data_IF_632281028261
#
_entry.id   IF_632281028261
#
_cell.length_a   1.000
_cell.length_b   1.000
_cell.length_c   1.000
_cell.angle_alpha   90.00
_cell.angle_beta   90.00
_cell.angle_gamma   90.00
#
_symmetry.space_group_name_H-M   'P 1'
#
loop_
_entity.id
_entity.type
_entity.pdbx_description
1 polymer ?
#
# COMPACT_ATOMS: atom_id res chain seq x y z
N UNK A 1 -6.38 19.05 -20.69
CA UNK A 1 -7.38 18.98 -19.16
C UNK A 1 -6.48 19.67 -17.85
N UNK A 2 -7.28 21.13 -17.18
CA UNK A 2 -5.99 20.94 -16.01
C UNK A 2 -6.96 20.40 -15.09
N UNK A 3 -6.65 19.33 -14.33
CA UNK A 3 -7.31 18.08 -13.34
C UNK A 3 -7.56 19.58 -12.08
N UNK A 4 -8.67 19.63 -11.58
CA UNK A 4 -8.61 20.12 -10.14
C UNK A 4 -8.26 19.15 -9.31
N UNK A 5 -7.39 18.71 -9.11
CA UNK A 5 -6.47 17.79 -7.85
C UNK A 5 -6.61 18.72 -6.86
N UNK A 6 -7.61 18.28 -6.38
CA UNK A 6 -7.60 18.54 -4.67
C UNK A 6 -6.73 18.22 -3.91
N UNK A 7 -5.14 19.62 -3.78
CA UNK A 7 -4.39 19.41 -3.30
C UNK A 7 -4.90 18.40 -1.69
N UNK A 8 -3.86 18.04 -1.33
CA UNK A 8 -3.46 17.18 0.22
C UNK A 8 -4.00 18.28 0.89
N UNK A 9 -4.90 17.75 2.09
CA UNK A 9 -5.46 18.94 3.39
C UNK A 9 -4.38 18.76 4.61
N UNK A 10 -3.68 17.53 4.25
CA UNK A 10 -2.61 17.43 5.91
C UNK A 10 -1.47 16.49 5.61
N UNK A 11 -0.38 17.33 4.84
CA UNK A 11 0.98 17.25 4.23
C UNK A 11 1.25 16.55 5.32
N UNK A 12 1.38 16.96 6.46
CA UNK A 12 2.40 16.30 7.60
C UNK A 12 1.69 14.35 7.53
N UNK A 13 0.47 14.70 7.92
CA UNK A 13 0.10 13.15 7.90
C UNK A 13 0.25 12.14 6.79
N UNK A 14 0.05 13.14 5.64
CA UNK A 14 0.15 11.78 4.61
C UNK A 14 1.74 11.64 4.50
N UNK A 15 2.98 12.92 4.79
CA UNK A 15 4.32 12.68 5.17
C UNK A 15 4.82 11.28 5.81
N UNK A 16 3.98 11.26 7.01
CA UNK A 16 4.38 10.60 7.61
C UNK A 16 4.61 9.02 7.61
N UNK A 17 2.87 8.88 7.15
CA UNK A 17 1.77 7.85 6.38
C UNK A 17 2.78 7.47 4.92
N UNK A 18 3.14 8.06 4.12
CA UNK A 18 4.48 7.64 3.48
C UNK A 18 5.27 7.02 3.84
N UNK A 19 5.87 7.56 4.93
CA UNK A 19 7.40 7.21 5.38
C UNK A 19 6.96 6.01 5.73
N UNK A 20 6.30 5.63 6.89
CA UNK A 20 6.14 4.38 7.25
C UNK A 20 5.25 2.93 6.55
N UNK A 21 4.62 3.63 5.44
CA UNK A 21 3.46 2.65 4.50
C UNK A 21 4.93 1.86 3.48
N UNK A 22 5.91 3.07 3.38
CA UNK A 22 7.20 2.74 2.49
C UNK A 22 7.89 1.34 3.21
N UNK A 23 7.94 1.69 4.36
CA UNK A 23 9.26 0.26 4.64
C UNK A 23 7.78 -0.47 5.00
N UNK A 24 6.83 -0.66 5.11
CA UNK A 24 5.82 -1.84 5.35
C UNK A 24 5.76 -2.76 4.01
N UNK A 25 5.66 -1.57 2.88
CA UNK A 25 4.87 -2.52 1.49
C UNK A 25 6.57 -3.13 1.04
N UNK A 26 7.99 -2.39 1.39
CA UNK A 26 9.35 -3.09 1.24
C UNK A 26 9.09 -4.37 1.50
N UNK A 27 9.03 -4.52 3.34
CA UNK A 27 8.83 -5.51 3.65
C UNK A 27 8.29 -6.47 3.58
N UNK A 28 6.43 -5.80 3.26
CA UNK A 28 5.62 -7.47 2.54
C UNK A 28 5.85 -7.94 1.19
N UNK A 29 6.58 -6.63 0.27
CA UNK A 29 6.64 -7.51 -0.95
C UNK A 29 8.05 -8.03 -1.10
N UNK A 30 9.43 -7.77 0.31
CA UNK A 30 10.55 -8.96 0.27
C UNK A 30 9.87 -10.68 1.09
N UNK A 31 9.11 -10.43 1.80
CA UNK A 31 7.98 -11.50 2.62
C UNK A 31 7.55 -12.34 1.42
N UNK A 32 6.59 -11.69 0.26
CA UNK A 32 5.73 -12.36 -0.27
C UNK A 32 6.57 -12.59 -1.28
N UNK A 33 7.71 -12.33 -1.88
CA UNK A 33 8.70 -13.02 -2.89
C UNK A 33 9.38 -14.03 -2.34
N UNK A 34 9.55 -14.02 -0.86
CA UNK A 34 9.98 -14.86 -0.37
C UNK A 34 9.54 -16.23 0.08
N UNK A 35 8.10 -15.81 0.17
CA UNK A 35 7.21 -16.95 0.32
C UNK A 35 6.89 -17.60 -1.08
N UNK A 36 6.73 -17.08 -1.95
CA UNK A 36 6.46 -17.37 -3.13
C UNK A 36 7.88 -18.35 -4.13
N UNK A 37 8.78 -17.83 -3.61
CA UNK A 37 10.15 -19.01 -3.89
C UNK A 37 10.17 -20.05 -2.88
N UNK A 38 9.59 -20.06 -1.38
CA UNK A 38 9.46 -21.03 -0.74
C UNK A 38 8.28 -22.00 -1.07
N UNK A 39 7.30 -21.58 -1.74
CA UNK A 39 6.35 -22.32 -1.90
C UNK A 39 6.65 -22.68 -3.58
N UNK A 40 7.52 -22.30 -4.43
CA UNK A 40 7.83 -22.98 -5.75
C UNK A 40 8.57 -24.20 -5.51
N UNK A 41 9.73 -23.90 -4.60
CA UNK A 41 10.76 -25.01 -4.34
C UNK A 41 9.98 -26.33 -3.52
N UNK A 42 8.98 -26.20 -2.67
CA UNK A 42 8.05 -26.99 -2.18
C UNK A 42 7.04 -27.94 -3.06
N UNK A 43 7.03 -27.02 -4.08
CA UNK A 43 5.76 -27.06 -5.42
C UNK A 43 7.06 -28.42 -6.13
N UNK A 44 8.45 -28.29 -6.74
CA UNK A 44 9.14 -28.60 -6.97
C UNK A 44 9.79 -30.30 -6.70
N UNK A 45 10.38 -29.93 -5.33
CA UNK A 45 11.16 -30.98 -4.61
C UNK A 45 10.39 -31.61 -3.86
N UNK A 46 8.93 -31.75 -3.82
CA UNK A 46 8.05 -32.69 -2.99
C UNK A 46 8.69 -33.45 -1.63
N UNK A 47 7.39 -33.58 -1.17
CA UNK A 47 6.98 -34.55 0.18
C UNK A 47 7.81 -34.12 1.07
N UNK A 48 9.15 -34.05 1.55
CA UNK A 48 9.91 -34.13 2.67
C UNK A 48 10.32 -32.76 2.80
N UNK A 49 10.42 -31.75 2.02
CA UNK A 49 10.39 -30.33 2.62
C UNK A 49 9.20 -29.79 2.69
N UNK A 50 8.17 -30.44 2.14
CA UNK A 50 6.57 -29.70 2.93
C UNK A 50 6.36 -29.51 3.83
N UNK A 51 6.67 -30.95 4.53
CA UNK A 51 6.23 -31.20 6.77
C UNK A 51 6.76 -30.12 7.05
N UNK A 52 8.05 -29.90 6.54
CA UNK A 52 9.47 -29.25 7.22
C UNK A 52 9.24 -27.90 7.25
N UNK A 53 8.97 -27.17 5.87
CA UNK A 53 8.76 -25.61 6.09
C UNK A 53 7.14 -25.23 6.28
N UNK A 54 6.66 -26.03 6.06
CA UNK A 54 4.70 -25.82 6.06
C UNK A 54 4.06 -25.25 7.49
N UNK A 55 4.53 -25.48 8.12
CA UNK A 55 5.05 -24.88 9.94
C UNK A 55 5.12 -22.99 9.90
N UNK A 56 5.98 -23.29 9.37
CA UNK A 56 6.99 -21.62 9.18
C UNK A 56 5.77 -20.41 8.59
N UNK A 57 5.78 -21.03 7.40
CA UNK A 57 4.99 -20.36 6.17
C UNK A 57 3.61 -20.61 7.06
N UNK A 58 3.27 -21.22 7.32
CA UNK A 58 2.20 -20.55 8.14
C UNK A 58 2.17 -19.55 9.40
N UNK A 59 3.27 -19.45 9.91
CA UNK A 59 3.12 -18.40 11.56
C UNK A 59 3.49 -17.55 10.36
N UNK A 60 4.54 -17.21 9.49
CA UNK A 60 4.67 -15.83 8.67
C UNK A 60 3.54 -15.26 7.63
N UNK A 61 2.38 -16.26 7.42
CA UNK A 61 1.11 -16.02 6.96
C UNK A 61 0.46 -15.18 8.03
N UNK A 62 0.22 -15.65 9.35
CA UNK A 62 -0.67 -14.94 10.89
C UNK A 62 -0.14 -13.94 10.77
N UNK A 63 1.86 -13.93 10.51
CA UNK A 63 2.04 -12.21 11.44
C UNK A 63 2.00 -11.07 10.19
N UNK A 64 1.99 -11.72 8.53
CA UNK A 64 1.39 -10.91 7.49
C UNK A 64 -0.02 -10.44 7.70
N UNK A 65 -1.03 -11.39 7.75
CA UNK A 65 -2.31 -11.09 8.23
C UNK A 65 -2.35 -10.24 9.66
N UNK A 66 -2.07 -10.57 10.91
CA UNK A 66 -1.96 -9.40 12.30
C UNK A 66 -1.41 -8.29 11.42
N UNK A 67 -0.08 -7.98 10.77
CA UNK A 67 -0.06 -6.80 10.40
C UNK A 67 -1.05 -5.92 9.24
N UNK A 68 -1.70 -6.70 8.55
CA UNK A 68 -2.77 -6.32 7.61
C UNK A 68 -3.86 -5.54 8.48
N UNK A 69 -4.44 -6.39 9.38
CA UNK A 69 -5.47 -5.85 10.25
C UNK A 69 -5.16 -4.50 10.63
N UNK A 70 -3.85 -4.08 11.20
CA UNK A 70 -3.79 -2.93 11.98
C UNK A 70 -3.41 -2.08 10.96
N UNK A 71 -2.64 -2.13 9.60
CA UNK A 71 -2.27 -1.45 8.58
C UNK A 71 -3.38 -0.87 7.88
N UNK A 72 -4.28 -1.59 7.75
CA UNK A 72 -5.80 -1.40 7.30
C UNK A 72 -6.52 -0.56 6.97
N UNK A 73 -7.06 -0.40 8.39
CA UNK A 73 -7.65 0.92 9.52
C UNK A 73 -7.29 1.98 9.14
N UNK A 74 -5.57 2.01 9.44
CA UNK A 74 -5.10 3.47 9.53
C UNK A 74 -4.59 4.35 7.84
N UNK A 75 -4.45 2.78 6.67
CA UNK A 75 -4.83 3.23 5.59
C UNK A 75 -6.05 3.99 5.35
N UNK A 76 -7.15 3.43 5.90
CA UNK A 76 -8.38 3.66 5.06
C UNK A 76 -8.95 5.30 5.96
N UNK A 77 -8.26 5.36 7.26
CA UNK A 77 -8.06 6.56 7.57
C UNK A 77 -7.52 7.82 7.03
N UNK A 78 -6.18 7.95 6.57
CA UNK A 78 -6.05 8.23 5.32
C UNK A 78 -6.57 8.42 4.19
N UNK A 79 -6.81 7.79 3.68
CA UNK A 79 -8.34 7.85 2.63
C UNK A 79 -8.97 8.71 2.52
N UNK A 80 -9.69 8.43 3.57
CA UNK A 80 -10.69 9.05 3.82
C UNK A 80 -10.68 10.52 3.91
N UNK A 81 -9.68 10.96 5.01
CA UNK A 81 -9.08 12.24 5.73
C UNK A 81 -9.17 12.95 4.19
N UNK A 82 -8.41 12.09 3.19
CA UNK A 82 -7.37 12.90 2.21
C UNK A 82 -8.89 12.55 0.77
N UNK A 83 -9.85 12.10 0.76
CA UNK A 83 -11.33 12.15 0.21
C UNK A 83 -10.59 11.44 -0.62
N UNK A 84 -10.25 10.11 -0.92
CA UNK A 84 -9.34 9.78 -1.78
C UNK A 84 -10.50 8.26 -2.48
N UNK A 85 -11.58 8.85 -2.50
CA UNK A 85 -12.77 7.63 -2.79
C UNK A 85 -12.36 6.00 -4.00
N UNK A 86 -11.70 6.86 -4.78
CA UNK A 86 -11.13 5.61 -5.92
C UNK A 86 -10.52 4.60 -5.09
N UNK A 87 -9.42 5.06 -4.20
CA UNK A 87 -8.72 4.47 -3.42
C UNK A 87 -9.16 3.59 -2.36
N UNK A 88 -10.28 4.14 -1.65
CA UNK A 88 -10.94 3.41 -0.81
C UNK A 88 -11.84 2.01 -1.49
N UNK A 89 -12.32 1.82 -2.73
CA UNK A 89 -12.63 1.39 -3.67
C UNK A 89 -12.01 0.23 -4.17
N UNK A 90 -10.80 0.88 -4.20
CA UNK A 90 -9.61 -0.49 -4.09
C UNK A 90 -9.28 -1.11 -3.82
N UNK A 91 -9.03 -0.71 -2.52
CA UNK A 91 -8.81 -1.51 -0.95
C UNK A 91 -10.16 -2.67 -0.68
N UNK A 92 -11.32 -2.05 -1.13
CA UNK A 92 -12.29 -2.67 -0.93
C UNK A 92 -12.34 -4.04 -1.91
N UNK A 93 -11.85 -3.89 -2.96
CA UNK A 93 -11.53 -4.88 -4.23
C UNK A 93 -10.72 -5.57 -4.04
N UNK A 94 -9.26 -5.25 -3.25
CA UNK A 94 -8.18 -5.84 -3.45
C UNK A 94 -8.37 -6.92 -1.84
N UNK A 95 -9.09 -6.68 -1.04
CA UNK A 95 -8.92 -7.07 0.02
C UNK A 95 -10.56 -7.95 0.39
N UNK A 96 -11.69 -7.47 0.05
CA UNK A 96 -12.99 -7.81 0.11
C UNK A 96 -13.64 -9.13 -1.04
N UNK A 97 -12.88 -8.82 -2.22
CA UNK A 97 -13.48 -9.35 -3.29
C UNK A 97 -12.86 -10.60 -3.11
N UNK A 98 -11.46 -11.19 -2.89
CA UNK A 98 -10.59 -11.89 -3.09
C UNK A 98 -11.25 -12.85 -1.68
N UNK A 99 -11.25 -12.23 -0.56
CA UNK A 99 -11.54 -12.73 0.75
C UNK A 99 -13.00 -14.03 0.53
N UNK A 100 -14.17 -13.02 0.66
CA UNK A 100 -15.45 -13.23 0.17
C UNK A 100 -15.40 -14.48 -1.25
N UNK A 101 -14.94 -14.47 -1.99
CA UNK A 101 -14.61 -15.31 -3.09
C UNK A 101 -13.75 -16.84 -2.68
N UNK A 102 -12.57 -16.63 -1.64
CA UNK A 102 -12.38 -17.95 -1.05
C UNK A 102 -13.40 -18.18 0.31
N UNK A 103 -14.43 -17.77 0.83
CA UNK A 103 -15.16 -17.74 1.55
C UNK A 103 -16.84 -18.72 1.13
N UNK A 104 -16.28 -18.16 -0.44
CA UNK A 104 -17.78 -18.85 -0.72
C UNK A 104 -17.59 -20.32 -1.58
N UNK A 105 -16.28 -20.06 -2.16
CA UNK A 105 -15.35 -21.68 -3.10
C UNK A 105 -14.92 -22.39 -1.93
N UNK A 106 -14.27 -22.44 -0.95
CA UNK A 106 -13.36 -23.15 -0.36
C UNK A 106 -14.28 -23.75 1.01
N UNK A 107 -14.28 -24.70 1.35
CA UNK A 107 -14.70 -25.18 2.62
C UNK A 107 -13.15 -24.71 3.79
N UNK A 108 -14.27 -24.20 4.77
CA UNK A 108 -12.82 -23.50 6.18
C UNK A 108 -11.60 -24.26 6.07
N UNK A 109 -11.32 -25.39 5.97
CA UNK A 109 -10.30 -26.43 6.04
C UNK A 109 -9.56 -26.03 4.65
N UNK A 110 -9.64 -26.30 3.80
CA UNK A 110 -9.35 -26.24 2.36
C UNK A 110 -8.49 -24.62 2.33
N UNK A 111 -9.35 -23.67 3.10
CA UNK A 111 -9.01 -22.43 3.07
C UNK A 111 -7.76 -22.10 3.94
N UNK A 112 -7.83 -22.31 5.12
CA UNK A 112 -6.83 -22.22 5.70
C UNK A 112 -5.01 -23.10 4.89
N UNK A 113 -5.37 -24.27 4.01
CA UNK A 113 -3.94 -24.86 3.59
C UNK A 113 -3.46 -23.57 2.48
N UNK A 114 -4.06 -23.66 1.35
CA UNK A 114 -3.80 -22.93 -0.38
C UNK A 114 -4.36 -21.74 -0.20
N UNK A 115 -5.19 -21.05 0.48
CA UNK A 115 -6.07 -20.43 0.01
C UNK A 115 -6.22 -18.90 0.14
N UNK A 116 -5.32 -18.87 1.18
CA UNK A 116 -4.93 -17.17 1.60
C UNK A 116 -3.67 -16.88 0.95
N UNK A 117 -3.28 -16.87 0.43
CA UNK A 117 -1.87 -16.39 -0.67
C UNK A 117 -2.26 -15.87 -1.31
N UNK A 118 -3.51 -15.93 -2.06
CA UNK A 118 -4.20 -14.91 -3.22
C UNK A 118 -4.70 -13.79 -2.34
N UNK A 119 -5.46 -13.66 -1.64
CA UNK A 119 -5.93 -12.79 -0.90
C UNK A 119 -4.78 -11.50 -0.73
N UNK A 120 -3.31 -12.46 0.28
CA UNK A 120 -2.13 -11.14 0.30
C UNK A 120 -1.21 -11.22 -1.03
N UNK A 121 -1.63 -11.56 -1.90
CA UNK A 121 -1.01 -11.11 -2.98
C UNK A 121 -1.67 -9.88 -3.46
N UNK A 122 -2.70 -9.90 -4.04
CA UNK A 122 -3.73 -8.22 -4.16
C UNK A 122 -3.86 -7.36 -3.45
N UNK A 123 -3.58 -7.51 -1.93
CA UNK A 123 -3.11 -6.80 -0.98
C UNK A 123 -2.40 -5.95 -1.22
N UNK A 124 -1.13 -7.26 -1.12
CA UNK A 124 0.28 -6.71 -1.33
C UNK A 124 0.17 -5.71 -2.79
N UNK A 125 0.28 -5.98 -4.17
CA UNK A 125 -0.28 -5.20 -5.25
C UNK A 125 -0.87 -4.15 -4.85
N UNK A 126 -1.86 -4.00 -4.69
CA UNK A 126 -2.96 -2.64 -3.37
C UNK A 126 -1.63 -1.90 -3.09
N UNK A 127 -1.48 -2.35 -1.89
CA UNK A 127 -0.10 -1.68 -1.00
C UNK A 127 0.83 -0.86 -1.96
N UNK A 128 1.27 -1.70 -2.70
CA UNK A 128 2.20 -1.35 -3.73
C UNK A 128 2.21 0.21 -4.89
N UNK A 129 0.97 -0.49 -5.32
CA UNK A 129 0.09 1.12 -6.14
C UNK A 129 -0.25 1.73 -4.91
N UNK A 130 -0.71 1.83 -4.14
CA UNK A 130 -1.10 2.83 -3.26
C UNK A 130 0.55 3.59 -2.50
N UNK A 131 1.39 3.19 -2.78
CA UNK A 131 2.47 3.32 -2.12
C UNK A 131 3.27 4.54 -3.19
N UNK A 132 3.46 4.25 -4.60
CA UNK A 132 3.44 4.78 -5.62
C UNK A 132 2.78 6.27 -5.52
N UNK A 133 1.49 5.68 -5.64
CA UNK A 133 -0.05 7.47 -5.96
C UNK A 133 0.80 8.36 -4.58
N UNK A 134 0.63 7.53 -3.33
CA UNK A 134 1.02 8.59 -2.12
C UNK A 134 2.37 9.38 -2.15
N UNK A 135 3.01 8.94 -2.76
CA UNK A 135 4.45 9.38 -3.62
C UNK A 135 4.06 10.74 -4.19
N UNK A 136 3.55 10.43 -5.26
CA UNK A 136 2.78 11.73 -6.78
C UNK A 136 1.87 12.41 -5.87
N UNK A 137 0.84 12.45 -4.54
CA UNK A 137 0.25 12.93 -4.06
C UNK A 137 1.09 14.44 -3.15
N UNK A 138 2.11 13.76 -2.61
CA UNK A 138 3.25 14.55 -2.05
C UNK A 138 4.29 15.25 -3.28
N UNK A 139 4.60 14.91 -4.11
CA UNK A 139 5.33 15.14 -5.07
C UNK A 139 4.46 16.48 -6.03
N UNK A 140 3.04 16.21 -5.87
CA UNK A 140 2.56 17.51 -6.73
C UNK A 140 2.08 18.49 -5.58
N UNK A 141 2.04 17.74 -4.17
CA UNK A 141 1.66 19.43 -3.22
C UNK A 141 3.03 20.24 -2.91
N UNK A 142 4.23 19.13 -3.15
CA UNK A 142 5.79 20.04 -2.62
C UNK A 142 5.87 21.47 -4.16
N UNK A 143 5.56 20.28 -5.39
CA UNK A 143 5.90 21.58 -6.50
C UNK A 143 4.82 22.48 -6.44
N UNK A 144 3.18 22.40 -6.19
CA UNK A 144 2.70 23.20 -5.82
C UNK A 144 3.14 24.75 -5.06
N UNK A 145 3.45 24.17 -3.80
CA UNK A 145 4.55 25.25 -3.07
C UNK A 145 5.05 25.74 -3.94
N UNK A 146 6.54 24.75 -4.09
CA UNK A 146 7.58 25.75 -4.55
C UNK A 146 7.31 26.76 -5.95
N UNK A 147 6.14 26.56 -6.13
CA UNK A 147 5.61 27.46 -7.81
C UNK A 147 4.51 28.93 -6.98
N UNK A 148 4.10 28.55 -5.63
CA UNK A 148 3.44 29.77 -5.13
C UNK A 148 4.77 30.44 -4.40
N UNK A 149 5.81 30.02 -3.68
CA UNK A 149 6.68 30.38 -3.23
C UNK A 149 7.75 31.50 -4.12
N UNK A 150 7.99 30.67 -5.28
CA UNK A 150 8.69 31.30 -6.58
C UNK A 150 7.95 32.68 -7.09
N UNK A 151 6.81 32.67 -7.10
CA UNK A 151 5.73 33.39 -7.39
C UNK A 151 5.85 34.98 -6.41
N UNK A 152 5.68 34.72 -4.77
CA UNK A 152 5.45 35.82 -4.02
C UNK A 152 7.04 36.30 -4.07
N UNK A 153 8.32 35.31 -4.31
CA UNK A 153 9.89 36.30 -4.24
C UNK A 153 9.24 36.97 -5.38
N UNK A 154 8.89 36.63 -6.65
CA UNK A 154 9.11 37.48 -7.50
C UNK A 154 8.53 38.53 -7.45
N UNK A 155 6.90 39.01 -7.01
CA UNK A 155 6.10 39.75 -6.76
C UNK A 155 6.97 40.57 -5.81
N UNK A 156 7.81 40.40 -4.25
CA UNK A 156 8.19 40.70 -3.19
C UNK A 156 10.04 41.97 -4.42
N UNK A 157 10.58 40.95 -5.26
CA UNK A 157 11.50 41.31 -6.06
C UNK A 157 11.44 42.77 -6.53
N UNK A 158 10.02 42.97 -7.18
CA UNK A 158 8.87 43.88 -8.01
C UNK A 158 8.84 44.98 -7.18
N UNK A 159 8.32 44.45 -6.04
CA UNK A 159 7.57 46.00 -5.36
C UNK A 159 9.23 46.15 -4.25
N UNK A 160 10.35 45.60 -3.81
CA UNK A 160 11.31 46.11 -4.04
C UNK A 160 12.13 47.40 -4.49
N UNK A 161 11.82 47.42 -6.09
CA UNK A 161 12.64 47.74 -7.00
C UNK A 161 13.71 47.32 -7.72
N UNK A 162 13.98 45.76 -7.04
CA UNK A 162 15.13 45.25 -7.70
C UNK A 162 14.92 44.49 -8.96
N UNK A 163 14.40 45.34 -9.64
CA UNK A 163 14.54 45.12 -11.42
C UNK A 163 15.51 46.21 -11.79
N UNK A 164 16.92 45.86 -11.68
CA UNK A 164 17.52 46.32 -12.74
C UNK A 164 17.61 46.40 -14.23
#
# INVERSE_FOLDING_TARGET
MISNKKLIQDAYSVQNFSTYFNIYTKVLTVIGIALFIVRGAMWRIGGFFNDMLFPYVRIILLIVTLTAIVVVPYTLWILIKEKKHGWIIGLVLAVVIPLGFLLIVFQAKMLYNHSLFLPILFYSIFCYMLNSEVKDWLSEYYSHQNRLEQKRLKEERIKNGLFD
#
